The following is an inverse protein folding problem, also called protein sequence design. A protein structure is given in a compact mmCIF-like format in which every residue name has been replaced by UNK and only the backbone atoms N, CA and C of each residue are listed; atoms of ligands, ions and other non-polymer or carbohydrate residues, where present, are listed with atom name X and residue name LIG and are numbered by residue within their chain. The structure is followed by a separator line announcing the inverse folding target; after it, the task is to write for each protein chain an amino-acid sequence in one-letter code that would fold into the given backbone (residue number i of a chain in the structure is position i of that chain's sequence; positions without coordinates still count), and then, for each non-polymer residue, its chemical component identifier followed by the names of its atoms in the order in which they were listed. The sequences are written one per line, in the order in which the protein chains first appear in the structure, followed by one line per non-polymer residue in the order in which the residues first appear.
data_IF_688445796513
#
_entry.id   IF_688445796513
#
_cell.length_a   1.000
_cell.length_b   1.000
_cell.length_c   1.000
_cell.angle_alpha   90.00
_cell.angle_beta   90.00
_cell.angle_gamma   90.00
#
_symmetry.space_group_name_H-M   'P 1'
#
loop_
_entity.id
_entity.type
_entity.pdbx_description
1 polymer ?
#
# COMPACT_ATOMS: atom_id res chain seq x y z
N UNK A 1 69.70 26.29 47.63
CA UNK A 1 69.89 24.83 47.61
C UNK A 1 68.28 25.07 46.30
N UNK A 2 68.04 25.03 45.07
CA UNK A 2 67.37 24.23 44.26
C UNK A 2 66.53 23.18 44.21
N UNK A 3 65.81 22.59 44.49
CA UNK A 3 65.14 21.54 44.08
C UNK A 3 63.66 21.40 43.20
N UNK A 4 64.40 20.85 42.13
CA UNK A 4 63.76 20.54 41.28
C UNK A 4 62.00 20.47 40.59
N UNK A 5 61.99 20.18 39.77
CA UNK A 5 60.80 20.55 38.75
C UNK A 5 59.74 19.55 38.46
N UNK A 6 58.75 19.92 38.27
CA UNK A 6 57.36 19.53 37.42
C UNK A 6 57.09 19.39 36.33
N UNK A 7 57.19 17.97 35.98
CA UNK A 7 57.29 17.86 34.95
C UNK A 7 56.15 16.74 34.10
N UNK A 8 54.82 17.31 33.68
CA UNK A 8 53.64 16.52 33.44
C UNK A 8 53.65 16.91 31.88
N UNK A 9 54.51 15.41 31.10
CA UNK A 9 54.10 15.45 29.58
C UNK A 9 53.66 13.74 29.63
N UNK A 10 52.27 14.00 29.49
CA UNK A 10 52.05 12.20 29.27
C UNK A 10 51.76 12.48 27.85
N UNK A 11 52.88 11.68 27.07
CA UNK A 11 52.98 11.33 25.31
C UNK A 11 51.70 10.46 25.37
N UNK A 12 50.52 11.16 24.83
CA UNK A 12 49.88 10.18 24.60
C UNK A 12 49.92 9.00 23.04
N UNK A 13 49.80 7.72 23.73
CA UNK A 13 50.64 6.72 22.12
C UNK A 13 49.35 6.98 21.09
N UNK A 14 50.26 6.42 19.95
CA UNK A 14 49.62 6.46 18.77
C UNK A 14 48.34 5.29 18.66
N UNK A 15 48.70 4.64 19.71
CA UNK A 15 48.27 2.90 19.78
C UNK A 15 46.66 3.12 20.46
N UNK A 16 46.63 4.09 21.25
CA UNK A 16 45.11 4.22 21.77
C UNK A 16 44.26 4.85 20.54
N UNK A 17 44.82 5.33 19.79
CA UNK A 17 43.60 6.21 18.45
C UNK A 17 43.82 5.34 17.71
N UNK A 18 44.34 4.34 17.38
CA UNK A 18 44.33 3.09 16.34
C UNK A 18 43.49 2.24 16.92
N UNK A 19 43.34 1.74 18.23
CA UNK A 19 42.25 1.00 18.98
C UNK A 19 40.65 1.66 18.65
N UNK A 20 40.47 2.70 18.49
CA UNK A 20 39.46 3.70 18.94
C UNK A 20 39.26 3.50 17.40
N UNK A 21 39.63 3.70 16.37
CA UNK A 21 39.38 3.72 14.92
C UNK A 21 39.05 2.11 14.68
N UNK A 22 39.57 1.27 15.20
CA UNK A 22 39.47 -0.14 15.12
C UNK A 22 37.84 -0.70 15.80
N UNK A 23 37.40 0.10 16.56
CA UNK A 23 36.43 0.12 17.47
C UNK A 23 35.09 0.41 16.59
N UNK A 24 35.20 1.51 16.55
CA UNK A 24 34.85 2.53 14.83
C UNK A 24 33.85 1.56 13.92
N UNK A 25 35.25 1.13 13.24
CA UNK A 25 35.07 0.68 12.65
C UNK A 25 34.16 -0.99 12.26
N UNK A 26 34.37 -1.60 13.85
CA UNK A 26 33.07 -2.45 13.67
C UNK A 26 32.51 -2.57 14.22
N UNK A 27 32.02 -1.00 14.83
CA UNK A 27 30.73 -0.89 15.26
C UNK A 27 29.55 -0.50 14.01
N UNK A 28 30.95 0.47 12.88
CA UNK A 28 30.03 0.79 11.67
C UNK A 28 29.32 -0.77 11.03
N UNK A 29 30.30 -1.46 10.87
CA UNK A 29 30.13 -2.82 10.19
C UNK A 29 29.03 -3.55 10.42
N UNK A 30 28.68 -3.11 11.84
CA UNK A 30 27.45 -4.17 13.13
C UNK A 30 26.49 -2.97 12.30
N UNK A 31 26.35 -1.89 12.29
CA UNK A 31 25.14 -0.98 12.26
C UNK A 31 24.45 -1.41 10.65
N UNK A 32 25.73 -1.36 9.88
CA UNK A 32 25.21 -1.90 8.46
C UNK A 32 24.88 -3.24 8.25
N UNK A 33 25.55 -4.50 8.86
CA UNK A 33 24.65 -5.98 8.90
C UNK A 33 23.39 -5.61 9.39
N UNK A 34 22.92 -4.60 10.13
CA UNK A 34 21.48 -5.20 11.04
C UNK A 34 20.84 -4.08 10.05
N UNK A 35 21.45 -3.17 9.62
CA UNK A 35 20.34 -2.29 7.77
C UNK A 35 20.15 -3.57 6.72
N UNK A 36 21.30 -3.99 6.58
CA UNK A 36 21.30 -4.70 4.89
C UNK A 36 20.68 -6.79 5.54
N UNK A 37 21.10 -7.01 6.86
CA UNK A 37 20.59 -8.41 7.41
C UNK A 37 19.05 -8.56 7.30
N UNK A 38 18.42 -7.34 7.86
CA UNK A 38 17.23 -7.45 8.18
C UNK A 38 16.27 -7.04 6.64
N UNK A 39 17.00 -6.36 5.80
CA UNK A 39 16.68 -6.47 4.05
C UNK A 39 16.38 -7.07 3.24
N UNK A 40 17.41 -8.28 3.72
CA UNK A 40 17.46 -9.30 2.90
C UNK A 40 17.00 -10.61 3.58
N UNK A 41 16.25 -10.91 4.98
CA UNK A 41 15.42 -11.78 5.32
C UNK A 41 14.01 -11.51 5.35
N UNK A 42 13.63 -10.22 4.90
CA UNK A 42 12.34 -9.40 5.17
C UNK A 42 11.93 -10.03 3.84
N UNK A 43 12.81 -10.41 2.49
CA UNK A 43 12.79 -9.93 1.13
C UNK A 43 12.12 -11.84 0.90
N UNK A 44 13.03 -12.87 1.44
CA UNK A 44 12.95 -13.95 1.07
C UNK A 44 12.49 -15.15 2.22
N UNK A 45 11.40 -14.46 3.14
CA UNK A 45 11.29 -15.36 4.39
C UNK A 45 10.01 -15.59 4.65
N UNK A 46 9.62 -14.02 4.79
CA UNK A 46 7.91 -13.87 5.00
C UNK A 46 6.98 -14.49 4.73
N UNK A 47 6.13 -15.48 4.56
CA UNK A 47 5.23 -16.38 4.50
C UNK A 47 4.06 -16.59 5.63
N UNK A 48 3.39 -14.55 5.50
CA UNK A 48 2.82 -13.96 6.53
C UNK A 48 1.43 -14.95 6.31
N UNK A 49 1.48 -16.78 6.49
CA UNK A 49 0.22 -17.44 6.56
C UNK A 49 -0.99 -16.49 8.06
N UNK A 50 -1.17 -15.46 7.98
CA UNK A 50 -2.07 -14.49 8.78
C UNK A 50 -3.42 -16.05 8.56
N UNK A 51 -3.70 -16.92 8.87
CA UNK A 51 -4.94 -17.51 9.50
C UNK A 51 -5.83 -16.80 10.58
N UNK A 52 -6.34 -15.68 10.38
CA UNK A 52 -7.38 -15.05 11.06
C UNK A 52 -8.17 -15.39 11.17
N UNK A 53 -9.25 -16.62 11.29
CA UNK A 53 -10.11 -16.55 12.59
C UNK A 53 -11.75 -16.30 11.65
N UNK A 54 -11.99 -17.41 11.23
CA UNK A 54 -13.78 -17.25 10.98
C UNK A 54 -14.43 -15.97 11.53
N UNK A 55 -15.19 -15.31 10.40
CA UNK A 55 -16.31 -14.39 10.39
C UNK A 55 -17.17 -15.39 10.41
N UNK A 56 -18.11 -14.86 11.73
CA UNK A 56 -19.30 -15.62 11.85
C UNK A 56 -20.46 -15.54 10.38
N UNK A 57 -20.39 -16.30 9.44
CA UNK A 57 -21.94 -16.66 8.94
C UNK A 57 -22.55 -16.07 9.15
N UNK A 58 -23.29 -15.20 9.42
CA UNK A 58 -24.45 -14.75 9.02
C UNK A 58 -24.81 -15.09 7.46
N UNK A 59 -25.66 -16.27 7.49
CA UNK A 59 -26.57 -16.74 6.55
C UNK A 59 -27.03 -15.83 5.69
N UNK A 60 -26.50 -14.98 4.55
CA UNK A 60 -27.28 -14.06 3.59
C UNK A 60 -27.26 -15.27 2.74
N UNK A 61 -28.71 -15.91 2.28
CA UNK A 61 -28.83 -16.78 0.87
C UNK A 61 -28.54 -16.27 -0.39
N UNK A 62 -27.48 -17.15 -0.44
CA UNK A 62 -27.12 -16.57 -2.13
C UNK A 62 -26.13 -16.07 -3.05
N UNK A 63 -25.19 -15.38 -2.19
CA UNK A 63 -24.47 -14.62 -3.11
C UNK A 63 -22.36 -15.30 -2.58
N UNK A 64 -22.28 -16.21 -3.25
CA UNK A 64 -20.33 -16.45 -2.97
C UNK A 64 -19.99 -15.89 -4.30
N UNK A 65 -18.70 -14.75 -3.46
CA UNK A 65 -17.68 -14.56 -4.43
C UNK A 65 -17.42 -15.74 -5.39
N UNK A 66 -17.05 -14.81 -6.37
CA UNK A 66 -16.65 -16.12 -7.45
C UNK A 66 -15.18 -16.67 -7.32
N UNK A 67 -15.39 -17.78 -7.41
CA UNK A 67 -13.82 -18.30 -7.42
C UNK A 67 -12.82 -17.72 -8.07
N UNK A 68 -13.09 -17.45 -8.88
CA UNK A 68 -11.88 -16.87 -9.65
C UNK A 68 -11.43 -15.33 -9.65
N UNK A 69 -12.31 -14.53 -9.08
CA UNK A 69 -12.37 -12.96 -8.43
C UNK A 69 -10.64 -13.08 -7.52
N UNK A 70 -10.17 -12.00 -7.85
CA UNK A 70 -8.98 -11.35 -7.41
C UNK A 70 -9.28 -11.16 -5.86
N UNK A 71 -7.98 -11.21 -5.23
CA UNK A 71 -8.18 -10.67 -3.88
C UNK A 71 -6.32 -9.68 -4.27
N UNK A 72 -6.98 -8.78 -3.38
CA UNK A 72 -5.86 -7.83 -3.27
C UNK A 72 -5.35 -7.34 -2.13
N UNK A 73 -4.35 -7.54 -1.68
CA UNK A 73 -4.01 -7.07 -0.36
C UNK A 73 -3.22 -5.61 -0.94
N UNK A 74 -3.88 -4.60 -0.57
CA UNK A 74 -3.90 -3.12 -0.67
C UNK A 74 -2.41 -2.84 0.33
N UNK A 75 -2.66 -3.20 1.37
CA UNK A 75 -1.08 -2.77 2.47
C UNK A 75 0.32 -3.94 2.00
N UNK A 76 0.23 -3.89 0.90
CA UNK A 76 1.54 -4.67 0.01
C UNK A 76 2.53 -3.88 -0.90
N UNK A 77 4.03 -4.29 -1.01
CA UNK A 77 4.97 -3.32 -2.31
C UNK A 77 4.17 -3.45 -3.68
N UNK A 78 3.73 -4.78 -3.95
CA UNK A 78 3.05 -5.07 -5.18
C UNK A 78 2.06 -4.41 -5.67
N UNK A 79 0.78 -4.27 -4.36
CA UNK A 79 -0.16 -2.75 -4.56
C UNK A 79 0.17 -1.63 -4.72
N UNK A 80 1.15 -0.89 -3.96
CA UNK A 80 2.17 0.22 -3.86
C UNK A 80 2.48 0.04 -5.47
N UNK A 81 3.10 -0.78 -5.84
CA UNK A 81 4.19 -0.55 -7.52
C UNK A 81 3.10 -0.49 -8.98
N UNK A 82 2.12 -1.54 -8.28
CA UNK A 82 1.67 -1.70 -9.52
C UNK A 82 0.09 -0.92 -9.43
N UNK A 83 -0.68 -0.16 -8.62
CA UNK A 83 -1.54 0.59 -8.61
C UNK A 83 -1.50 2.40 -7.72
N UNK A 84 -0.90 2.18 -6.91
CA UNK A 84 -0.52 3.83 -6.48
C UNK A 84 1.05 4.15 -7.08
N UNK A 85 1.51 3.88 -7.80
CA UNK A 85 2.83 3.95 -8.66
C UNK A 85 2.84 4.16 -10.23
N UNK A 86 1.43 3.48 -10.74
CA UNK A 86 1.64 3.18 -12.03
C UNK A 86 -0.15 3.51 -12.43
N UNK A 87 -0.23 4.18 -13.70
CA UNK A 87 -1.01 4.52 -14.17
C UNK A 87 -2.11 3.34 -14.76
N UNK A 88 -2.93 2.88 -13.71
CA UNK A 88 -4.16 2.52 -14.05
C UNK A 88 -5.47 3.06 -14.51
N UNK A 89 -5.42 3.88 -14.89
CA UNK A 89 -7.27 4.69 -15.21
C UNK A 89 -7.67 4.00 -16.05
N UNK A 90 -7.38 3.02 -17.68
CA UNK A 90 -7.69 2.29 -18.15
C UNK A 90 -7.99 1.39 -18.04
N UNK A 91 -7.41 0.50 -17.20
CA UNK A 91 -7.91 -0.98 -16.52
C UNK A 91 -6.84 -1.33 -15.65
N UNK A 92 -7.13 -2.43 -15.59
CA UNK A 92 -6.20 -3.32 -13.79
C UNK A 92 -6.98 -4.36 -14.09
N UNK A 93 -6.21 -5.60 -13.52
CA UNK A 93 -6.34 -7.00 -13.52
C UNK A 93 -7.36 -7.48 -14.64
N UNK A 94 -7.00 -7.24 -15.56
CA UNK A 94 -7.92 -7.70 -17.17
C UNK A 94 -8.63 -6.63 -17.54
N UNK A 95 -9.31 -6.12 -16.48
CA UNK A 95 -10.48 -5.45 -17.09
C UNK A 95 -10.21 -4.01 -17.71
N UNK A 96 -10.81 -3.62 -18.17
CA UNK A 96 -10.41 -1.99 -19.04
C UNK A 96 -12.00 -1.28 -19.34
N UNK A 97 -12.06 -0.38 -19.51
CA UNK A 97 -12.86 0.69 -19.45
C UNK A 97 -13.35 0.51 -20.82
N UNK A 98 -14.42 0.30 -20.85
CA UNK A 98 -15.89 0.02 -22.22
C UNK A 98 -15.87 -1.56 -22.43
N UNK A 99 -15.50 -2.17 -21.57
CA UNK A 99 -16.10 -3.59 -21.51
C UNK A 99 -17.22 -3.67 -21.76
N UNK A 100 -18.15 -4.54 -21.49
CA UNK A 100 -19.70 -5.07 -21.30
C UNK A 100 -19.32 -5.61 -20.22
N UNK A 101 -20.45 -5.50 -19.47
CA UNK A 101 -20.84 -6.84 -18.00
C UNK A 101 -20.32 -8.25 -18.47
N UNK A 102 -21.05 -8.95 -19.57
CA UNK A 102 -20.68 -9.81 -20.07
C UNK A 102 -18.93 -10.59 -20.30
N UNK A 103 -18.03 -9.68 -20.61
CA UNK A 103 -16.97 -9.79 -20.56
C UNK A 103 -16.05 -9.57 -19.31
N UNK A 104 -16.47 -9.07 -18.38
CA UNK A 104 -16.48 -8.66 -17.03
C UNK A 104 -16.32 -10.30 -16.51
N UNK A 105 -17.34 -10.42 -16.45
CA UNK A 105 -18.34 -11.67 -16.07
C UNK A 105 -17.00 -12.91 -16.59
N UNK A 106 -16.65 -12.89 -17.99
CA UNK A 106 -16.51 -13.98 -18.06
C UNK A 106 -14.36 -13.98 -17.34
N UNK A 107 -14.11 -12.81 -17.17
CA UNK A 107 -13.04 -13.02 -16.76
C UNK A 107 -12.87 -13.15 -15.50
N UNK A 108 -13.61 -12.30 -14.38
CA UNK A 108 -13.80 -12.40 -12.87
C UNK A 108 -14.92 -12.92 -12.17
N UNK A 109 -15.70 -13.94 -13.31
CA UNK A 109 -17.08 -14.61 -12.95
C UNK A 109 -18.01 -13.79 -12.27
N UNK A 110 -19.13 -14.29 -12.32
CA UNK A 110 -20.29 -13.65 -12.26
C UNK A 110 -20.80 -13.17 -10.46
N UNK A 111 -21.36 -12.17 -10.85
CA UNK A 111 -22.06 -11.51 -9.26
C UNK A 111 -23.11 -10.55 -9.62
N UNK A 112 -23.61 -10.86 -8.34
CA UNK A 112 -24.92 -9.95 -7.87
C UNK A 112 -24.77 -8.83 -6.85
N UNK A 113 -23.52 -9.31 -6.41
CA UNK A 113 -23.14 -8.12 -5.27
C UNK A 113 -22.42 -6.46 -6.22
N UNK A 114 -23.52 -5.77 -5.39
CA UNK A 114 -23.19 -4.34 -5.50
C UNK A 114 -22.74 -3.63 -4.30
N UNK A 115 -22.00 -2.65 -4.73
CA UNK A 115 -21.22 -2.24 -3.31
C UNK A 115 -21.42 -0.70 -3.66
N UNK A 116 -21.99 0.02 -2.84
CA UNK A 116 -22.09 1.92 -2.96
C UNK A 116 -20.35 2.15 -2.56
N UNK A 117 -19.71 3.39 -3.66
CA UNK A 117 -18.71 4.01 -3.72
C UNK A 117 -18.81 5.24 -3.81
N UNK A 118 -18.88 5.92 -3.30
CA UNK A 118 -18.64 7.54 -3.13
C UNK A 118 -20.42 7.92 -3.68
N UNK A 119 -20.83 8.09 -4.80
CA UNK A 119 -22.27 8.52 -5.66
C UNK A 119 -22.15 7.38 -6.53
N UNK A 120 -21.68 6.14 -6.62
CA UNK A 120 -22.27 5.44 -7.71
C UNK A 120 -22.31 3.74 -7.03
N UNK A 121 -22.64 3.09 -7.35
CA UNK A 121 -23.22 1.63 -7.06
C UNK A 121 -22.63 0.60 -8.07
N UNK A 122 -21.22 0.05 -7.91
CA UNK A 122 -20.53 -0.90 -8.38
C UNK A 122 -20.60 -2.18 -8.26
N UNK A 123 -20.45 -3.09 -9.51
CA UNK A 123 -20.26 -4.58 -9.17
C UNK A 123 -19.27 -5.12 -8.41
N UNK A 124 -19.49 -5.37 -7.42
CA UNK A 124 -18.25 -6.13 -6.85
C UNK A 124 -17.50 -7.49 -7.19
N UNK A 125 -16.79 -8.05 -7.56
CA UNK A 125 -15.65 -9.24 -8.38
C UNK A 125 -14.64 -9.48 -7.00
N UNK A 126 -14.93 -10.12 -5.80
CA UNK A 126 -13.66 -10.08 -5.33
C UNK A 126 -13.53 -8.54 -4.79
N UNK A 127 -12.29 -8.12 -4.93
CA UNK A 127 -11.35 -6.88 -4.80
C UNK A 127 -11.25 -6.10 -5.54
N UNK A 128 -12.34 -6.51 -6.88
CA UNK A 128 -12.30 -5.88 -7.66
C UNK A 128 -13.80 -4.93 -7.98
N UNK A 129 -14.17 -3.99 -8.73
CA UNK A 129 -15.80 -2.90 -8.93
C UNK A 129 -15.62 -2.52 -10.14
N UNK A 130 -16.27 -2.74 -10.20
CA UNK A 130 -16.74 -1.73 -11.81
C UNK A 130 -18.42 -1.54 -11.66
N UNK A 131 -18.18 0.06 -12.27
CA UNK A 131 -19.50 0.72 -12.22
C UNK A 131 -19.88 0.97 -14.14
N UNK A 132 -20.77 0.35 -14.51
CA UNK A 132 -20.72 0.48 -15.96
C UNK A 132 -22.13 1.74 -15.93
N UNK A 133 -21.34 2.20 -17.49
CA UNK A 133 -22.18 3.41 -18.02
C UNK A 133 -23.72 3.22 -18.61
N UNK A 134 -24.57 3.99 -19.03
CA UNK A 134 -25.61 3.98 -19.42
C UNK A 134 -25.73 2.70 -20.53
N UNK A 135 -24.73 2.83 -21.15
CA UNK A 135 -24.68 1.73 -22.34
C UNK A 135 -23.93 0.30 -21.60
N UNK A 136 -23.86 0.58 -20.34
CA UNK A 136 -23.79 -0.99 -19.72
C UNK A 136 -22.32 -1.37 -20.18
N UNK A 137 -21.50 -0.39 -20.14
CA UNK A 137 -19.60 -0.31 -20.15
C UNK A 137 -18.96 -0.13 -19.21
N UNK A 138 -18.03 -0.80 -19.09
CA UNK A 138 -17.32 -0.12 -17.61
C UNK A 138 -16.77 1.15 -18.00
N UNK A 139 -17.13 2.02 -17.18
CA UNK A 139 -16.55 3.63 -17.00
C UNK A 139 -15.88 3.72 -16.00
N UNK A 140 -15.63 2.85 -14.75
CA UNK A 140 -14.85 3.08 -13.53
C UNK A 140 -14.59 1.83 -13.35
N UNK A 141 -13.09 1.62 -12.60
CA UNK A 141 -12.71 0.33 -12.16
C UNK A 141 -12.43 0.87 -10.58
N UNK A 142 -12.30 0.09 -9.89
CA UNK A 142 -11.99 0.52 -8.48
C UNK A 142 -11.34 -0.95 -7.46
N UNK A 143 -10.26 -0.86 -7.19
CA UNK A 143 -10.00 -1.64 -6.15
C UNK A 143 -11.10 -1.37 -4.69
N UNK A 144 -11.65 -2.66 -4.20
CA UNK A 144 -12.32 -3.17 -3.07
C UNK A 144 -11.78 -3.65 -1.60
N UNK A 145 -10.94 -3.26 -0.59
CA UNK A 145 -10.36 -4.24 0.22
C UNK A 145 -11.41 -4.81 0.95
N UNK A 146 -10.67 -5.77 1.62
CA UNK A 146 -11.66 -6.30 2.63
C UNK A 146 -11.09 -5.93 3.99
N UNK A 147 -12.27 -4.76 4.74
CA UNK A 147 -11.48 -4.46 6.19
C UNK A 147 -10.57 -3.53 6.55
N UNK A 148 -10.26 -2.86 5.58
CA UNK A 148 -8.92 -2.11 5.80
C UNK A 148 -9.71 -0.69 6.09
N UNK A 149 -8.73 -0.27 7.03
CA UNK A 149 -9.34 1.49 7.34
C UNK A 149 -8.78 2.25 6.52
N UNK A 150 -8.81 3.46 6.47
CA UNK A 150 -7.86 4.75 6.22
C UNK A 150 -6.40 4.59 6.83
N UNK A 151 -6.86 4.74 8.09
CA UNK A 151 -5.23 5.08 9.17
C UNK A 151 -4.45 3.59 8.58
N UNK A 152 -4.54 2.47 8.71
CA UNK A 152 -3.64 0.97 8.22
C UNK A 152 -3.36 1.59 7.11
N UNK A 153 -3.98 2.03 5.91
CA UNK A 153 -3.63 2.39 4.68
C UNK A 153 -2.63 3.58 4.74
N UNK A 154 -2.65 4.65 5.29
CA UNK A 154 -1.85 5.64 5.83
C UNK A 154 -0.57 5.38 5.94
N UNK A 155 -0.50 4.78 7.16
CA UNK A 155 0.34 3.78 7.90
C UNK A 155 1.64 3.46 7.30
N UNK A 156 0.97 2.65 5.83
CA UNK A 156 1.35 2.08 4.99
C UNK A 156 1.91 3.26 3.68
N UNK A 157 0.96 3.52 2.95
CA UNK A 157 1.24 4.37 1.85
C UNK A 157 1.68 5.87 2.31
N UNK A 158 1.99 6.31 3.85
CA UNK A 158 1.83 7.91 3.75
C UNK A 158 0.56 8.70 3.66
N UNK A 159 0.82 9.96 4.23
CA UNK A 159 -0.45 10.64 4.39
C UNK A 159 -1.07 10.99 2.59
N UNK A 160 -2.33 11.59 2.51
CA UNK A 160 -2.52 12.07 1.89
C UNK A 160 -1.81 12.88 1.07
N UNK A 161 -2.17 13.11 0.25
CA UNK A 161 -1.61 14.99 -0.90
C UNK A 161 -2.28 15.78 -0.22
N UNK A 162 -3.72 15.25 -0.75
CA UNK A 162 -5.56 16.28 -0.73
C UNK A 162 -6.67 15.08 0.11
N UNK A 163 -7.15 16.37 1.52
CA UNK A 163 -8.12 15.41 2.35
C UNK A 163 -9.63 16.23 1.67
N UNK A 164 -9.87 15.65 1.07
CA UNK A 164 -11.70 16.44 1.10
C UNK A 164 -12.51 15.76 1.77
N UNK A 165 -13.13 16.60 2.31
CA UNK A 165 -14.46 16.13 3.59
C UNK A 165 -15.18 15.52 2.72
N UNK A 166 -15.68 14.11 3.48
CA UNK A 166 -16.37 13.56 2.76
C UNK A 166 -16.22 12.94 1.13
N UNK A 167 -15.79 13.34 0.89
CA UNK A 167 -15.17 12.47 -0.97
C UNK A 167 -14.14 12.13 -0.84
N UNK A 168 -13.65 11.75 0.60
CA UNK A 168 -12.22 10.48 -0.05
C UNK A 168 -10.75 11.49 0.16
N UNK A 169 -10.06 10.73 0.11
CA UNK A 169 -8.24 11.05 0.44
C UNK A 169 -8.18 10.70 -1.12
N UNK A 170 -7.13 12.08 -1.76
CA UNK A 170 -5.67 11.69 -2.78
C UNK A 170 -4.58 11.38 -2.91
N UNK A 171 -4.58 10.70 -2.99
CA UNK A 171 -2.55 10.43 -3.00
C UNK A 171 -2.19 10.51 -4.36
N UNK A 172 -1.18 11.29 -4.60
CA UNK A 172 -0.17 11.77 -5.70
C UNK A 172 1.43 11.67 -5.08
N UNK A 173 2.01 10.81 -5.27
CA UNK A 173 3.17 10.87 -4.71
C UNK A 173 4.38 11.43 -6.06
N UNK A 174 3.47 11.82 -7.18
CA UNK A 174 4.57 12.05 -8.14
C UNK A 174 4.03 13.47 -9.06
N UNK A 175 3.27 14.90 -8.61
CA UNK A 175 2.36 15.62 -9.67
C UNK A 175 2.78 15.70 -10.96
N UNK A 176 4.37 15.10 -11.39
CA UNK A 176 4.47 15.12 -12.47
C UNK A 176 3.80 13.87 -13.67
N UNK A 177 3.28 13.52 -12.59
CA UNK A 177 2.42 12.14 -13.50
C UNK A 177 0.92 12.48 -14.28
N UNK A 178 0.32 11.52 -14.75
CA UNK A 178 -0.74 11.89 -16.04
C UNK A 178 -2.26 11.59 -14.86
N UNK A 179 -1.74 11.05 -13.78
CA UNK A 179 -2.69 10.56 -12.70
C UNK A 179 -2.65 10.56 -11.28
N UNK A 180 -3.92 10.76 -10.36
CA UNK A 180 -3.92 10.66 -9.34
C UNK A 180 -4.84 9.36 -8.71
N UNK A 181 -4.19 8.74 -7.35
CA UNK A 181 -5.25 7.86 -6.80
C UNK A 181 -6.13 8.60 -5.76
N UNK A 182 -7.43 8.19 -5.59
CA UNK A 182 -8.60 8.40 -5.12
C UNK A 182 -8.86 7.43 -3.99
N UNK A 183 -8.84 7.26 -3.02
CA UNK A 183 -9.19 6.66 -1.77
C UNK A 183 -10.52 6.90 -1.38
N UNK A 184 -11.69 6.20 -1.35
CA UNK A 184 -12.65 6.37 -0.70
C UNK A 184 -12.96 5.92 0.38
N UNK A 185 -13.46 6.44 1.51
CA UNK A 185 -14.00 5.89 2.47
C UNK A 185 -15.24 6.17 3.34
N UNK A 186 -15.98 5.38 3.88
CA UNK A 186 -17.08 5.10 4.95
C UNK A 186 -17.19 6.27 5.97
N UNK A 187 -17.95 6.00 6.96
CA UNK A 187 -18.54 6.79 8.51
C UNK A 187 -17.36 6.42 9.05
N UNK A 188 -17.10 5.08 9.14
CA UNK A 188 -16.76 4.48 9.79
C UNK A 188 -14.71 4.24 9.53
N UNK A 189 -14.24 5.30 8.46
CA UNK A 189 -13.01 5.42 8.67
C UNK A 189 -12.38 3.93 7.46
N UNK A 190 -13.27 3.38 7.08
CA UNK A 190 -13.11 2.07 6.29
C UNK A 190 -12.76 2.44 4.70
N UNK A 191 -11.86 2.02 4.30
CA UNK A 191 -12.12 1.99 2.50
C UNK A 191 -12.74 1.09 2.30
N UNK A 192 -13.62 2.19 1.07
CA UNK A 192 -14.87 1.71 0.40
C UNK A 192 -14.56 1.29 -1.04
N UNK A 193 -13.72 2.09 -1.56
CA UNK A 193 -12.72 1.71 -3.24
C UNK A 193 -11.74 2.60 -3.61
N UNK A 194 -10.59 2.32 -4.08
CA UNK A 194 -9.60 2.92 -4.28
C UNK A 194 -9.74 3.01 -6.17
N UNK A 195 -9.43 4.49 -6.57
CA UNK A 195 -9.44 4.26 -8.37
C UNK A 195 -8.25 5.22 -8.56
N UNK A 196 -7.91 5.18 -9.88
CA UNK A 196 -6.99 6.21 -10.45
C UNK A 196 -7.78 7.19 -11.49
N UNK A 197 -7.49 8.31 -11.49
CA UNK A 197 -8.13 9.43 -11.68
C UNK A 197 -7.22 10.30 -12.53
N UNK A 198 -8.01 11.08 -13.35
CA UNK A 198 -7.04 12.03 -14.09
C UNK A 198 -6.44 12.94 -13.27
N UNK A 199 -5.29 13.57 -13.64
CA UNK A 199 -4.12 14.03 -12.60
C UNK A 199 -5.24 15.55 -12.00
N UNK A 200 -5.08 15.32 -10.39
CA UNK A 200 -5.55 16.29 -9.96
C UNK A 200 -4.60 17.46 -9.27
N UNK A 201 -4.97 18.82 -9.71
CA UNK A 201 -4.11 19.86 -9.30
C UNK A 201 -4.26 19.79 -7.76
N UNK A 202 -2.80 19.95 -7.11
CA UNK A 202 -3.13 20.80 -6.12
C UNK A 202 -3.34 21.99 -5.70
#
# INVERSE_FOLDING_TARGET
MANYQHNNNAKKSKWNIIVIVIIILVFLSLVFALFFGTYSFIKNNVNFNINHSHSTSEKEKGNSEPKDAPKINVLTSEFSNNFMHADQRNGYHGITKGMTKKEVEKKLGHTNHVVPIASVKAHKYGSIATYYNKDNKVERIFVVPQNVSIHEFENYHGQATISYNQSGKVYDGNPNNSFSVKVFTNKDDKITGIENVDQITR
#
